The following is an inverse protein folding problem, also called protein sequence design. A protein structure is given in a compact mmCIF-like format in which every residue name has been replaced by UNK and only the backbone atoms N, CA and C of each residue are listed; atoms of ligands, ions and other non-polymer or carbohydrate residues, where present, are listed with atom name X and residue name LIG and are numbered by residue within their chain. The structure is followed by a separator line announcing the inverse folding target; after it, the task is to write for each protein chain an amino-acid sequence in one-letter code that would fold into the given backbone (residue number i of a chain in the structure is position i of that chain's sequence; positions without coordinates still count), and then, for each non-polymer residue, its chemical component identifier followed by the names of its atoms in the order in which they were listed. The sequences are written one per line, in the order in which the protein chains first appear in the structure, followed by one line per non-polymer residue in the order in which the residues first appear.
data_IF_579041395807
#
_entry.id   IF_579041395807
#
_cell.length_a   1.000
_cell.length_b   1.000
_cell.length_c   1.000
_cell.angle_alpha   90.00
_cell.angle_beta   90.00
_cell.angle_gamma   90.00
#
_symmetry.space_group_name_H-M   'P 1'
#
loop_
_entity.id
_entity.type
_entity.pdbx_description
1 polymer ?
#
# COMPACT_ATOMS: atom_id res chain seq x y z
N UNK A 1 -5.01 -7.98 9.02
CA UNK A 1 -4.30 -6.88 8.26
C UNK A 1 -5.19 -5.51 8.05
N UNK A 2 -6.12 -5.31 7.44
CA UNK A 2 -6.90 -4.59 7.20
C UNK A 2 -6.99 -3.19 8.60
N UNK A 3 -7.77 -4.33 9.87
CA UNK A 3 -7.33 -3.17 11.34
C UNK A 3 -6.08 -2.69 11.63
N UNK A 4 -5.19 -3.15 11.51
CA UNK A 4 -3.35 -3.23 11.80
C UNK A 4 -3.46 -2.13 10.79
N UNK A 5 -3.63 -2.00 9.67
CA UNK A 5 -2.95 -0.89 8.58
C UNK A 5 -3.63 0.12 9.05
N UNK A 6 -5.31 0.46 9.61
CA UNK A 6 -5.72 1.25 10.07
C UNK A 6 -5.00 2.32 11.37
N UNK A 7 -4.57 0.79 12.03
CA UNK A 7 -3.82 1.37 13.57
C UNK A 7 -2.47 2.12 13.05
N UNK A 8 -1.93 1.63 11.88
CA UNK A 8 -0.40 2.21 11.70
C UNK A 8 -0.68 3.39 11.11
N UNK A 9 -2.00 3.93 10.34
CA UNK A 9 -2.06 5.64 9.98
C UNK A 9 -2.21 6.36 11.23
N UNK A 10 -2.94 5.63 12.16
CA UNK A 10 -2.97 6.65 12.79
C UNK A 10 -1.42 7.74 13.71
N UNK A 11 -0.53 6.96 13.80
CA UNK A 11 0.95 7.75 13.35
C UNK A 11 1.23 8.58 12.36
N UNK A 12 0.90 8.60 11.33
CA UNK A 12 1.11 8.54 9.56
C UNK A 12 1.04 9.86 9.51
N UNK A 13 0.44 10.85 10.65
CA UNK A 13 -0.27 12.65 10.05
C UNK A 13 1.05 13.54 9.64
N UNK A 14 0.64 13.73 8.61
CA UNK A 14 2.22 14.51 7.97
C UNK A 14 2.96 13.84 6.90
N UNK A 15 2.88 12.02 6.81
CA UNK A 15 3.67 11.67 6.01
C UNK A 15 2.85 11.31 4.77
N UNK A 16 3.65 11.09 3.41
CA UNK A 16 2.59 10.56 2.46
C UNK A 16 2.95 8.84 2.24
N UNK A 17 1.25 8.73 2.32
CA UNK A 17 0.92 6.79 2.20
C UNK A 17 0.36 6.34 0.69
N UNK A 18 0.88 5.42 0.28
CA UNK A 18 0.16 4.81 -0.56
C UNK A 18 0.06 3.55 -0.18
N UNK A 19 -0.57 2.87 -0.83
CA UNK A 19 -1.01 1.32 -0.80
C UNK A 19 -1.07 0.53 -2.34
N UNK A 20 -0.74 -1.00 -1.73
CA UNK A 20 -0.33 -1.90 -3.33
C UNK A 20 -1.11 -2.98 -2.87
N UNK A 21 -2.11 -3.71 -3.63
CA UNK A 21 -2.50 -4.58 -3.45
C UNK A 21 -1.96 -5.55 -4.72
N UNK A 22 -2.20 -7.32 -3.59
CA UNK A 22 -1.45 -8.01 -4.61
C UNK A 22 -1.76 -9.21 -3.98
N UNK A 23 -1.77 -10.21 -5.08
CA UNK A 23 -2.11 -11.49 -5.35
C UNK A 23 -1.37 -12.32 -6.25
N UNK A 24 -1.61 -13.24 -7.24
CA UNK A 24 -1.22 -13.52 -8.36
C UNK A 24 -0.70 -12.14 -9.16
N UNK A 25 -0.84 -10.56 -9.11
CA UNK A 25 -0.79 -10.08 -9.96
C UNK A 25 -0.02 -8.40 -8.38
N UNK A 26 0.17 -7.31 -9.09
CA UNK A 26 0.28 -6.36 -7.94
C UNK A 26 -0.63 -5.03 -8.94
N UNK A 27 -1.14 -4.38 -7.95
CA UNK A 27 -1.52 -3.00 -8.61
C UNK A 27 -1.62 -1.97 -7.64
N UNK A 28 -1.48 -0.82 -7.86
CA UNK A 28 -1.74 0.52 -6.74
C UNK A 28 -3.02 0.68 -6.64
N UNK A 29 -3.49 0.59 -5.74
CA UNK A 29 -4.90 0.28 -5.28
C UNK A 29 -4.99 2.78 -4.89
N UNK A 30 -4.02 3.38 -4.68
CA UNK A 30 -3.90 4.63 -4.68
C UNK A 30 -2.55 4.94 -4.55
N UNK A 31 -1.94 6.21 -5.04
CA UNK A 31 -0.39 6.51 -5.19
C UNK A 31 -0.33 7.40 -3.57
N UNK A 32 1.15 7.45 -3.59
CA UNK A 32 1.23 7.80 -2.11
C UNK A 32 0.14 9.90 -2.31
N UNK A 33 0.18 9.59 -0.80
CA UNK A 33 -1.09 10.92 -0.42
C UNK A 33 -0.47 11.47 0.74
N UNK A 34 -1.14 12.35 0.86
CA UNK A 34 -0.78 13.11 2.46
C UNK A 34 -2.39 13.24 2.89
N UNK A 35 -3.46 12.97 1.86
CA UNK A 35 -4.59 13.09 2.87
C UNK A 35 -5.05 11.31 3.18
N UNK A 36 -4.54 11.12 4.46
CA UNK A 36 -4.48 10.64 5.23
C UNK A 36 -6.17 9.61 5.96
N UNK A 37 -7.30 10.58 5.24
CA UNK A 37 -8.59 10.08 5.62
C UNK A 37 -9.09 9.66 4.40
N UNK A 38 -8.88 10.42 2.83
CA UNK A 38 -9.40 9.62 2.04
C UNK A 38 -8.79 8.53 1.75
N UNK A 39 -7.27 7.90 2.19
CA UNK A 39 -6.62 6.35 2.20
C UNK A 39 -7.53 5.84 3.19
N UNK A 40 -7.64 5.99 4.55
CA UNK A 40 -8.39 5.28 5.31
C UNK A 40 -9.85 4.76 4.43
N UNK A 41 -10.28 5.47 3.95
CA UNK A 41 -11.49 5.52 3.19
C UNK A 41 -11.32 4.45 2.49
N UNK A 42 -9.67 4.50 1.71
CA UNK A 42 -9.67 3.71 0.41
C UNK A 42 -9.32 1.69 0.88
N UNK A 43 -9.05 1.76 2.45
CA UNK A 43 -8.50 0.76 3.12
C UNK A 43 -9.67 -0.01 3.30
N UNK A 44 -11.02 0.99 3.89
CA UNK A 44 -11.84 0.53 4.21
C UNK A 44 -12.97 -0.12 3.02
N UNK A 45 -12.83 0.46 1.78
CA UNK A 45 -13.27 0.12 0.71
C UNK A 45 -12.80 -1.34 -0.06
N UNK A 46 -11.15 -1.64 0.17
CA UNK A 46 -10.56 -2.58 -0.15
C UNK A 46 -10.97 -4.11 -0.41
N UNK A 47 -10.93 -5.16 -1.06
CA UNK A 47 -11.71 -6.35 -0.74
C UNK A 47 -10.80 -6.99 -1.83
N UNK A 48 -10.36 -8.60 -0.67
CA UNK A 48 -9.83 -9.13 -1.87
C UNK A 48 -10.50 -9.38 -2.96
N UNK A 49 -11.71 -9.27 -3.31
CA UNK A 49 -12.72 -9.53 -4.26
C UNK A 49 -12.63 -9.04 -5.54
N UNK A 50 -11.67 -8.23 -5.39
CA UNK A 50 -11.19 -6.63 -6.15
C UNK A 50 -10.09 -7.50 -7.40
N UNK A 51 -9.21 -8.67 -6.72
CA UNK A 51 -8.35 -9.04 -6.75
C UNK A 51 -8.33 -10.38 -7.73
N UNK A 52 -8.52 -10.41 -9.08
CA UNK A 52 -9.07 -11.72 -9.92
C UNK A 52 -8.27 -12.83 -10.04
N UNK A 53 -6.83 -12.50 -10.23
CA UNK A 53 -5.59 -13.36 -10.71
C UNK A 53 -5.23 -13.95 -9.12
N UNK A 54 -5.49 -15.51 -8.66
CA UNK A 54 -4.68 -15.57 -7.37
C UNK A 54 -3.33 -16.13 -7.30
N UNK A 55 -2.45 -16.55 -6.71
CA UNK A 55 -1.21 -16.74 -6.58
C UNK A 55 -0.49 -15.55 -5.51
N UNK A 56 0.96 -15.31 -5.95
CA UNK A 56 1.79 -14.87 -4.76
C UNK A 56 2.67 -14.00 -5.52
N UNK A 57 2.64 -12.38 -5.97
CA UNK A 57 3.40 -11.84 -7.03
C UNK A 57 4.20 -11.10 -5.84
N UNK A 58 4.87 -11.26 -5.04
CA UNK A 58 5.72 -10.46 -3.90
C UNK A 58 6.48 -9.24 -4.36
N UNK A 59 7.17 -10.11 -5.79
CA UNK A 59 8.32 -9.21 -6.54
C UNK A 59 7.57 -7.85 -6.83
N UNK A 60 6.41 -8.14 -8.18
CA UNK A 60 5.58 -7.21 -8.66
C UNK A 60 5.11 -6.18 -7.57
N UNK A 61 5.04 -6.46 -6.50
CA UNK A 61 4.28 -5.58 -5.20
C UNK A 61 5.31 -4.71 -4.74
N UNK A 62 6.93 -5.07 -4.90
CA UNK A 62 7.77 -4.68 -4.40
C UNK A 62 8.29 -3.42 -5.60
N UNK A 63 8.34 -4.28 -6.81
CA UNK A 63 9.14 -3.30 -7.95
C UNK A 63 7.85 -2.07 -8.03
N UNK A 64 6.85 -2.27 -7.59
CA UNK A 64 5.70 -1.10 -7.66
C UNK A 64 6.39 -0.07 -6.76
N UNK A 65 6.11 -0.79 -5.63
CA UNK A 65 6.60 -0.01 -4.51
C UNK A 65 8.12 0.90 -4.77
N UNK A 66 9.19 0.40 -4.77
CA UNK A 66 10.35 0.99 -5.25
C UNK A 66 10.30 2.35 -6.42
N UNK A 67 9.41 1.90 -7.37
CA UNK A 67 8.87 3.17 -8.27
C UNK A 67 8.10 4.04 -7.74
N UNK A 68 7.57 3.80 -7.27
CA UNK A 68 6.51 4.87 -6.09
C UNK A 68 6.82 6.07 -5.48
N UNK A 69 8.52 5.44 -5.57
CA UNK A 69 8.77 5.73 -4.58
C UNK A 69 10.00 6.80 -4.59
N UNK A 70 10.42 6.83 -5.98
CA UNK A 70 11.75 7.23 -6.79
C UNK A 70 11.70 8.41 -7.59
N UNK A 71 11.41 9.63 -7.13
CA UNK A 71 11.95 10.56 -7.50
C UNK A 71 12.46 11.59 -6.04
N UNK A 72 12.27 11.02 -5.26
CA UNK A 72 12.27 12.05 -3.69
C UNK A 72 13.63 11.42 -2.69
N UNK A 73 14.68 12.14 -3.09
CA UNK A 73 15.97 11.65 -2.78
C UNK A 73 16.25 12.45 -1.46
N UNK A 74 15.55 13.19 -0.32
CA UNK A 74 15.83 13.45 0.10
C UNK A 74 14.89 13.03 1.75
N UNK A 75 13.68 12.34 1.28
CA UNK A 75 13.09 11.64 2.36
C UNK A 75 13.23 10.24 2.92
N UNK A 76 13.11 9.62 4.36
CA UNK A 76 13.00 8.30 4.71
C UNK A 76 11.96 7.87 4.04
N UNK A 77 11.97 6.53 3.62
CA UNK A 77 11.19 5.89 3.01
C UNK A 77 11.23 4.23 3.79
N UNK A 78 9.83 3.83 3.90
CA UNK A 78 9.70 2.87 4.24
C UNK A 78 8.62 2.01 3.42
N UNK A 79 8.55 0.89 3.37
CA UNK A 79 7.84 -0.30 2.68
C UNK A 79 7.57 -1.54 3.86
N UNK A 80 5.88 -1.07 3.92
CA UNK A 80 5.34 -2.14 4.86
C UNK A 80 4.78 -3.43 4.01
N UNK A 81 5.42 -4.85 4.01
CA UNK A 81 4.75 -5.79 3.74
C UNK A 81 3.78 -6.54 4.79
N UNK A 82 2.49 -6.67 3.87
CA UNK A 82 1.92 -7.37 4.86
C UNK A 82 1.32 -9.00 4.09
N UNK A 83 1.43 -9.74 4.65
CA UNK A 83 1.39 -11.18 3.81
C UNK A 83 1.37 -12.02 4.63
N UNK A 84 0.36 -13.27 4.77
CA UNK A 84 0.12 -14.38 5.61
C UNK A 84 1.43 -15.83 5.30
N UNK A 85 2.01 -15.11 4.17
CA UNK A 85 2.65 -16.35 3.44
C UNK A 85 2.66 -16.39 2.14
#
# INVERSE_FOLDING_TARGET
AKLSILDLMDGLEGNEIGLILFAGEAFVQFPLTTDVQSAKTFINAASSAAITRQGTAIEDALQLAIVALEPRESADRFIILLSDG
#
